data_IF_478039866024
#
_entry.id   IF_478039866024
#
_cell.length_a   1.000
_cell.length_b   1.000
_cell.length_c   1.000
_cell.angle_alpha   90.00
_cell.angle_beta   90.00
_cell.angle_gamma   90.00
#
_symmetry.space_group_name_H-M   'P 1'
#
loop_
_entity.id
_entity.type
_entity.pdbx_description
1 polymer ?
#
# COMPACT_ATOMS: atom_id res chain seq x y z
N UNK A 1 -16.58 -8.23 1.61
CA UNK A 1 -16.30 -6.81 0.97
C UNK A 1 -16.30 -6.53 -0.18
N UNK A 2 -16.77 -5.68 -0.88
CA UNK A 2 -16.79 -5.30 -2.55
C UNK A 2 -17.29 -3.68 -2.23
N UNK A 3 -16.36 -2.73 -2.25
CA UNK A 3 -16.35 -1.39 -2.65
C UNK A 3 -15.74 -1.27 -4.10
N UNK A 4 -14.52 -1.50 -4.19
CA UNK A 4 -13.81 -0.79 -5.12
C UNK A 4 -13.90 -1.63 -6.25
N UNK A 5 -14.33 -2.80 -6.59
CA UNK A 5 -14.88 -4.13 -8.15
C UNK A 5 -16.04 -3.28 -7.99
N UNK A 6 -17.03 -3.05 -7.18
CA UNK A 6 -17.75 -2.33 -8.21
C UNK A 6 -17.88 -1.30 -9.12
N UNK A 7 -16.85 -0.72 -8.89
CA UNK A 7 -16.57 0.54 -9.71
C UNK A 7 -15.31 0.46 -11.19
N UNK A 8 -15.16 -0.91 -11.13
CA UNK A 8 -14.37 -1.35 -12.05
C UNK A 8 -12.60 -0.93 -11.66
N UNK A 9 -12.61 -0.67 -10.67
CA UNK A 9 -10.87 -0.95 -10.13
C UNK A 9 -9.96 -2.13 -10.22
N UNK A 10 -8.94 -1.40 -11.15
CA UNK A 10 -7.70 -2.55 -11.00
C UNK A 10 -7.22 -3.20 -9.65
N UNK A 11 -7.10 -1.79 -8.54
CA UNK A 11 -6.56 -1.65 -7.50
C UNK A 11 -6.51 -0.96 -6.54
N UNK A 12 -5.72 -1.01 -5.57
CA UNK A 12 -5.97 -0.07 -4.23
C UNK A 12 -4.82 0.55 -4.52
N UNK A 13 -4.38 2.45 -4.19
CA UNK A 13 -3.14 3.01 -3.80
C UNK A 13 -3.74 2.89 -2.31
N UNK A 14 -2.44 3.34 -1.14
CA UNK A 14 -2.56 3.48 -0.18
C UNK A 14 -1.71 5.10 0.27
N UNK A 15 -2.64 5.76 0.64
CA UNK A 15 -1.57 6.89 1.16
C UNK A 15 -1.77 7.39 2.40
N UNK A 16 -1.16 6.96 3.26
CA UNK A 16 -0.75 7.19 4.84
C UNK A 16 0.13 8.33 4.67
N UNK A 17 0.02 9.49 5.32
CA UNK A 17 0.92 10.64 5.31
C UNK A 17 0.73 10.95 6.81
N UNK A 18 1.76 10.98 7.59
CA UNK A 18 2.49 9.71 7.56
C UNK A 18 2.87 8.73 9.10
N UNK A 19 2.94 7.33 8.91
CA UNK A 19 3.65 6.52 10.43
C UNK A 19 4.76 7.47 11.10
N UNK A 20 4.21 7.54 12.25
CA UNK A 20 4.85 8.93 12.81
C UNK A 20 5.73 7.93 14.22
N UNK A 21 5.50 6.29 14.09
CA UNK A 21 5.90 5.89 15.40
C UNK A 21 6.43 4.41 15.03
N UNK A 22 7.57 3.55 15.53
CA UNK A 22 7.77 2.20 15.33
C UNK A 22 6.50 1.08 15.09
N UNK A 23 5.44 1.60 15.94
CA UNK A 23 3.99 0.75 15.80
C UNK A 23 4.06 0.75 14.71
N UNK A 24 3.23 2.26 14.09
CA UNK A 24 2.68 2.51 13.29
C UNK A 24 3.41 2.07 11.50
N UNK A 25 4.27 1.98 12.01
CA UNK A 25 5.22 1.43 10.57
C UNK A 25 5.27 -0.12 10.86
N UNK A 26 5.04 -0.69 11.71
CA UNK A 26 4.65 -2.27 11.78
C UNK A 26 3.09 -2.43 11.29
N UNK A 27 2.45 -1.39 11.87
CA UNK A 27 0.89 -1.69 11.70
C UNK A 27 0.70 -1.28 9.82
N UNK A 28 1.44 -0.70 9.33
CA UNK A 28 1.47 -0.26 7.85
C UNK A 28 1.78 -1.70 6.96
N UNK A 29 3.11 -2.06 7.78
CA UNK A 29 3.35 -3.86 7.05
C UNK A 29 1.90 -4.47 7.14
N UNK A 30 1.45 -4.66 8.54
CA UNK A 30 0.24 -5.38 8.34
C UNK A 30 -0.94 -5.00 8.02
N UNK A 31 -1.00 -4.00 7.60
CA UNK A 31 -2.26 -3.56 6.45
C UNK A 31 -1.92 -3.53 5.27
N UNK A 32 -0.61 -3.34 4.98
CA UNK A 32 -0.47 -3.74 3.21
C UNK A 32 -0.20 -5.34 3.05
N UNK A 33 -0.27 -6.46 3.99
CA UNK A 33 0.24 -7.60 4.11
C UNK A 33 -1.54 -8.47 3.87
N UNK A 34 -2.14 -8.04 4.96
CA UNK A 34 -3.89 -8.18 5.20
C UNK A 34 -4.38 -7.60 3.85
N UNK A 35 -4.12 -6.39 3.08
CA UNK A 35 -4.41 -6.17 2.25
C UNK A 35 -4.34 -6.58 1.00
N UNK A 36 -3.15 -7.34 0.64
CA UNK A 36 -2.70 -8.29 -0.49
C UNK A 36 -3.06 -9.18 -0.03
N UNK A 37 -3.13 -10.09 0.71
CA UNK A 37 -3.52 -11.40 1.11
C UNK A 37 -5.26 -10.91 0.58
N UNK A 38 -6.19 -9.90 1.25
CA UNK A 38 -7.72 -10.07 0.78
C UNK A 38 -8.02 -9.91 -0.54
N UNK A 39 -6.90 -9.16 -1.37
CA UNK A 39 -6.99 -8.91 -2.98
C UNK A 39 -6.75 -10.36 -3.52
N UNK A 40 -5.66 -10.62 -3.39
CA UNK A 40 -5.63 -12.41 -3.56
C UNK A 40 -6.46 -13.27 -3.71
N UNK A 41 -7.52 -13.54 -2.02
CA UNK A 41 -8.17 -14.27 -2.08
C UNK A 41 -9.38 -13.85 -3.08
N UNK A 42 -9.84 -12.84 -2.98
CA UNK A 42 -10.98 -11.85 -3.85
C UNK A 42 -10.90 -12.48 -5.63
N UNK A 43 -9.94 -12.71 -6.21
CA UNK A 43 -9.64 -12.82 -7.08
C UNK A 43 -9.78 -14.31 -7.39
N UNK A 44 -9.28 -14.98 -6.49
CA UNK A 44 -9.28 -16.04 -6.57
C UNK A 44 -11.01 -16.59 -6.08
N UNK A 45 -11.51 -16.67 -5.34
CA UNK A 45 -13.16 -16.66 -4.23
C UNK A 45 -14.24 -16.08 -6.06
N UNK A 46 -13.30 -15.49 -6.77
CA UNK A 46 -14.19 -15.16 -7.72
C UNK A 46 -13.91 -15.53 -9.26
N UNK A 47 -12.55 -16.92 -9.15
CA UNK A 47 -12.61 -17.39 -10.38
C UNK A 47 -11.69 -16.46 -11.25
N UNK A 48 -11.27 -15.34 -10.75
CA UNK A 48 -10.34 -14.30 -11.42
C UNK A 48 -9.47 -14.43 -11.71
N UNK A 49 -8.56 -14.75 -13.15
CA UNK A 49 -6.72 -14.96 -13.01
C UNK A 49 -5.71 -13.28 -13.10
N UNK A 50 -6.97 -12.22 -12.79
CA UNK A 50 -6.52 -11.30 -12.74
C UNK A 50 -5.49 -10.79 -11.35
N UNK A 51 -4.48 -10.04 -11.63
CA UNK A 51 -3.40 -9.83 -10.17
C UNK A 51 -3.85 -8.03 -9.64
N UNK A 52 -5.00 -7.23 -8.91
CA UNK A 52 -5.19 -6.56 -9.00
C UNK A 52 -3.87 -5.85 -7.92
N UNK A 53 -4.01 -4.54 -8.16
CA UNK A 53 -2.29 -4.10 -8.13
C UNK A 53 -2.61 -3.17 -6.24
N UNK A 54 -1.84 -3.52 -5.45
CA UNK A 54 -1.70 -2.83 -4.43
C UNK A 54 -0.34 -1.79 -4.57
N UNK A 55 -0.54 -0.07 -4.21
CA UNK A 55 0.56 0.51 -4.96
C UNK A 55 0.22 1.55 -3.33
N UNK A 56 1.38 2.16 -3.35
CA UNK A 56 1.67 3.15 -1.92
C UNK A 56 2.46 4.26 -2.28
N UNK A 57 1.83 5.82 -1.89
CA UNK A 57 2.60 7.46 -1.87
C UNK A 57 2.76 6.96 -0.97
N UNK A 58 4.69 7.35 -1.31
CA UNK A 58 5.41 7.15 -0.17
C UNK A 58 6.31 8.76 -0.32
N UNK A 59 6.41 9.40 1.28
CA UNK A 59 7.49 10.26 1.40
C UNK A 59 8.49 10.31 0.90
N UNK A 60 8.78 10.95 0.47
CA UNK A 60 10.11 11.77 0.23
C UNK A 60 11.01 12.31 0.95
N UNK A 61 10.69 12.43 2.23
CA UNK A 61 11.57 13.08 3.37
C UNK A 61 12.32 12.01 4.06
N UNK A 62 13.50 12.64 4.41
CA UNK A 62 14.18 11.18 5.08
C UNK A 62 13.61 10.84 6.57
N UNK A 63 13.15 12.02 7.14
CA UNK A 63 12.56 11.52 8.71
C UNK A 63 11.20 10.86 8.18
N UNK A 64 10.99 10.84 7.44
CA UNK A 64 9.43 9.46 7.10
C UNK A 64 9.83 8.30 7.08
N UNK A 65 10.55 8.08 5.64
CA UNK A 65 10.85 7.08 5.21
C UNK A 65 11.66 5.66 5.92
N UNK A 66 12.96 7.01 6.85
CA UNK A 66 13.66 6.25 7.47
C UNK A 66 13.14 5.35 8.67
N UNK A 67 11.65 5.52 9.40
CA UNK A 67 10.76 5.17 10.07
C UNK A 67 10.15 3.43 9.65
N UNK A 68 10.19 3.50 8.27
CA UNK A 68 9.38 2.40 7.67
C UNK A 68 10.09 1.09 7.75
N UNK A 69 9.71 0.30 7.48
CA UNK A 69 10.58 -0.86 7.09
C UNK A 69 10.58 -1.27 5.54
N UNK A 70 10.71 -0.69 4.80
CA UNK A 70 10.64 -0.78 3.22
C UNK A 70 10.52 -1.97 2.53
N UNK A 71 11.53 -2.90 3.00
CA UNK A 71 11.93 -4.02 2.93
C UNK A 71 10.90 -4.88 2.93
N UNK A 72 10.38 -4.71 4.01
CA UNK A 72 8.76 -5.82 4.56
C UNK A 72 7.87 -5.46 3.84
N UNK A 73 7.17 -3.99 3.58
CA UNK A 73 6.66 -3.53 2.83
C UNK A 73 6.49 -3.85 1.07
N UNK A 74 7.85 -3.61 0.68
CA UNK A 74 8.23 -3.75 -0.76
C UNK A 74 7.85 -5.74 -1.27
N UNK A 75 6.96 -6.62 -0.41
CA UNK A 75 6.74 -7.67 -0.75
C UNK A 75 5.21 -7.67 -0.83
N UNK A 76 4.88 -6.66 -0.73
CA UNK A 76 2.92 -6.68 -0.54
C UNK A 76 2.98 -5.94 -1.86
N UNK A 77 3.41 -4.78 -1.92
CA UNK A 77 3.47 -3.36 -2.99
C UNK A 77 3.81 -3.81 -4.63
N UNK A 78 2.79 -3.40 -5.26
CA UNK A 78 3.47 -3.61 -6.38
C UNK A 78 4.08 -2.59 -7.12
N UNK A 79 3.94 -1.27 -7.13
CA UNK A 79 4.68 0.07 -6.97
C UNK A 79 4.47 0.58 -5.80
N UNK A 80 5.64 1.95 -6.08
CA UNK A 80 5.72 3.09 -5.10
C UNK A 80 5.90 4.40 -5.62
N UNK A 81 5.23 5.27 -5.62
CA UNK A 81 4.27 6.51 -6.11
C UNK A 81 5.15 7.12 -4.99
N UNK A 82 6.62 7.88 -5.39
CA UNK A 82 7.00 8.54 -4.58
C UNK A 82 6.79 10.38 -4.64
N UNK A 83 6.35 10.74 -3.91
CA UNK A 83 5.49 12.12 -4.12
C UNK A 83 7.14 13.16 -3.46
N UNK A 84 7.75 12.95 -4.50
CA UNK A 84 8.87 13.60 -4.66
C UNK A 84 8.32 15.27 -4.99
N UNK A 85 7.70 16.05 -3.93
CA UNK A 85 7.28 17.50 -4.62
C UNK A 85 6.80 17.83 -3.04
N UNK A 86 6.50 19.25 -2.96
CA UNK A 86 6.67 19.70 -1.75
C UNK A 86 7.65 20.02 -0.86
N UNK A 87 8.49 20.21 -0.85
CA UNK A 87 9.94 20.34 -0.78
C UNK A 87 10.15 21.57 0.11
N UNK A 88 9.49 22.71 -0.15
CA UNK A 88 9.33 23.96 0.22
C UNK A 88 7.92 24.89 -0.10
N UNK A 89 7.78 25.45 0.71
CA UNK A 89 6.42 26.06 1.03
C UNK A 89 6.16 27.36 1.82
#
# INVERSE_FOLDING_TARGET
AVYFTNWGFDGIDIDWEYPETESEAADFVSLLQETRYELNKYAKDNNQTYHYLLTVAASAGPSHYRLLNLGAMDRYVDSWHLMAYDYAG
#
